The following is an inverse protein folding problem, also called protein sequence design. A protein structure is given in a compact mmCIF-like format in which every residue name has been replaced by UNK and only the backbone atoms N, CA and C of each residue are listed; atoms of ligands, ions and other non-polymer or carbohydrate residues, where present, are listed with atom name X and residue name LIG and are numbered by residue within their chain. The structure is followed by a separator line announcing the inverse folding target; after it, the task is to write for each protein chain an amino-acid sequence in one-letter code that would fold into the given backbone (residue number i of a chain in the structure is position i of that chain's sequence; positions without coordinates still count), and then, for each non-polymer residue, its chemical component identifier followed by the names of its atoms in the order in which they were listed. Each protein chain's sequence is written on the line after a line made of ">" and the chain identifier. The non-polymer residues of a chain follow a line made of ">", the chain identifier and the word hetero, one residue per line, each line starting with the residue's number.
data_IF_388985601739
#
_entry.id   IF_388985601739
#
_cell.length_a   1.000
_cell.length_b   1.000
_cell.length_c   1.000
_cell.angle_alpha   90.00
_cell.angle_beta   90.00
_cell.angle_gamma   90.00
#
_symmetry.space_group_name_H-M   'P 1'
#
loop_
_entity.id
_entity.type
_entity.pdbx_description
1 polymer ?
#
# COMPACT_ATOMS: atom_id res chain seq x y z
N UNK A 1 -17.85 34.51 -28.09
CA UNK A 1 -16.91 33.99 -29.43
C UNK A 1 -15.50 33.92 -28.43
N UNK A 2 -15.70 32.57 -27.87
CA UNK A 2 -13.83 32.39 -27.88
C UNK A 2 -13.33 31.41 -28.79
N UNK A 3 -12.34 31.62 -29.00
CA UNK A 3 -11.55 30.96 -29.91
C UNK A 3 -10.31 30.55 -29.67
N UNK A 4 -10.29 29.39 -28.46
CA UNK A 4 -8.93 28.36 -28.56
C UNK A 4 -8.75 27.45 -29.34
N UNK A 5 -7.76 27.53 -30.22
CA UNK A 5 -7.28 26.64 -31.69
C UNK A 5 -7.38 25.31 -30.80
N UNK A 6 -7.73 24.47 -31.24
CA UNK A 6 -6.70 22.85 -30.85
C UNK A 6 -5.81 22.70 -31.15
N UNK A 7 -4.56 23.18 -30.77
CA UNK A 7 -2.91 23.02 -31.03
C UNK A 7 -2.57 21.05 -31.22
N UNK A 8 -2.71 20.50 -32.30
CA UNK A 8 -2.33 19.18 -32.04
C UNK A 8 -0.74 19.30 -31.69
N UNK A 9 -0.61 18.44 -30.65
CA UNK A 9 0.46 18.49 -29.77
C UNK A 9 1.29 17.32 -30.94
N UNK A 10 2.06 17.77 -31.41
CA UNK A 10 2.55 16.86 -32.22
C UNK A 10 3.79 16.87 -31.18
N UNK A 11 4.05 15.53 -30.55
CA UNK A 11 5.24 15.32 -29.45
C UNK A 11 6.79 15.20 -30.41
N UNK A 12 7.09 16.82 -30.73
CA UNK A 12 8.13 16.31 -31.35
C UNK A 12 9.73 16.03 -30.06
N UNK A 13 9.93 14.73 -30.69
CA UNK A 13 11.10 14.28 -30.04
C UNK A 13 12.05 15.07 -29.83
N UNK A 14 12.99 15.57 -28.25
CA UNK A 14 14.22 16.41 -28.09
C UNK A 14 15.11 15.37 -28.24
N UNK A 15 15.77 16.23 -29.08
CA UNK A 15 17.20 15.23 -29.84
C UNK A 15 18.09 14.88 -28.13
N UNK A 16 18.24 13.62 -27.58
CA UNK A 16 19.40 12.95 -26.80
C UNK A 16 18.62 12.48 -25.70
N UNK A 17 17.25 11.83 -25.72
CA UNK A 17 16.75 10.89 -24.50
C UNK A 17 16.41 9.89 -25.77
N UNK A 18 17.34 8.53 -25.14
CA UNK A 18 16.65 6.99 -26.06
C UNK A 18 15.68 7.16 -25.14
N UNK A 19 14.71 7.15 -26.01
CA UNK A 19 13.18 6.84 -25.60
C UNK A 19 13.04 4.97 -25.36
N UNK A 20 12.95 4.99 -24.44
CA UNK A 20 12.67 3.68 -24.01
C UNK A 20 10.91 3.23 -24.45
N UNK A 21 11.04 2.76 -26.07
CA UNK A 21 9.84 2.32 -26.84
C UNK A 21 9.20 1.70 -25.68
N UNK A 22 7.88 2.05 -24.89
CA UNK A 22 6.94 1.02 -23.89
C UNK A 22 6.89 -0.03 -25.08
N UNK A 23 6.87 -1.27 -24.50
CA UNK A 23 6.17 -2.65 -25.23
C UNK A 23 5.04 -2.59 -26.02
N UNK A 24 4.93 -2.99 -26.95
CA UNK A 24 3.31 -2.38 -27.46
C UNK A 24 2.30 -2.89 -26.58
N UNK A 25 2.78 -4.70 -25.78
CA UNK A 25 2.11 -5.03 -24.67
C UNK A 25 1.55 -4.32 -23.70
N UNK A 26 2.23 -3.22 -23.51
CA UNK A 26 1.96 -1.94 -22.40
C UNK A 26 0.27 -1.16 -23.29
N UNK A 27 0.34 -1.27 -24.74
CA UNK A 27 -0.89 -0.86 -25.16
C UNK A 27 -1.77 -1.33 -25.07
N UNK A 28 -1.78 -2.72 -25.11
CA UNK A 28 -3.09 -3.85 -25.29
C UNK A 28 -3.93 -3.76 -23.90
N UNK A 29 -5.17 -3.74 -24.18
CA UNK A 29 -5.97 -3.59 -22.76
C UNK A 29 -7.13 -5.13 -23.00
N UNK A 30 -6.04 -6.19 -22.65
CA UNK A 30 -7.15 -7.58 -23.09
C UNK A 30 -8.49 -7.38 -22.48
N UNK A 31 -8.66 -7.27 -21.02
CA UNK A 31 -10.01 -7.09 -20.45
C UNK A 31 -10.82 -6.15 -20.59
N UNK A 32 -10.16 -5.22 -21.75
CA UNK A 32 -11.23 -3.86 -22.27
C UNK A 32 -12.92 -4.50 -22.82
N UNK A 33 -13.91 -4.19 -21.99
CA UNK A 33 -15.12 -4.20 -22.67
C UNK A 33 -15.91 -3.06 -22.82
N UNK A 34 -16.62 -2.97 -23.46
CA UNK A 34 -17.79 -2.21 -24.06
C UNK A 34 -17.02 -0.57 -23.98
N UNK A 35 -16.19 -0.26 -24.20
CA UNK A 35 -15.79 1.53 -24.17
C UNK A 35 -14.59 1.33 -22.82
N UNK A 36 -14.95 0.26 -21.68
CA UNK A 36 -14.29 0.37 -20.35
C UNK A 36 -12.47 -0.32 -20.67
N UNK A 37 -11.87 0.33 -19.97
CA UNK A 37 -10.52 -0.33 -19.71
C UNK A 37 -10.32 -1.50 -19.42
N UNK A 38 -11.19 -2.23 -18.13
CA UNK A 38 -11.01 -3.41 -17.84
C UNK A 38 -12.64 -3.65 -17.32
N UNK A 39 -12.65 -5.29 -17.36
CA UNK A 39 -14.01 -5.40 -16.36
C UNK A 39 -14.02 -6.45 -15.55
N UNK A 40 -12.42 -5.70 -14.75
CA UNK A 40 -12.35 -6.88 -13.22
C UNK A 40 -13.09 -6.94 -11.99
N UNK A 41 -14.08 -5.97 -12.36
CA UNK A 41 -14.87 -5.18 -10.95
C UNK A 41 -16.20 -4.38 -11.38
N UNK A 42 -17.05 -4.88 -11.02
CA UNK A 42 -18.38 -3.93 -11.33
C UNK A 42 -18.23 -2.43 -10.52
N UNK A 43 -18.01 -1.42 -11.25
CA UNK A 43 -18.41 -0.03 -10.69
C UNK A 43 -19.59 -0.14 -10.41
N UNK A 44 -19.51 0.92 -9.11
CA UNK A 44 -20.76 1.12 -8.44
C UNK A 44 -20.53 2.80 -7.79
N UNK A 45 -21.20 3.59 -8.02
CA UNK A 45 -21.48 4.75 -7.17
C UNK A 45 -21.46 4.74 -5.06
N UNK A 46 -21.05 5.68 -4.62
CA UNK A 46 -20.83 5.69 -3.31
C UNK A 46 -22.68 5.68 -2.35
N UNK A 47 -23.09 6.04 -3.40
CA UNK A 47 -24.49 6.08 -3.12
C UNK A 47 -25.88 5.35 -3.41
N UNK A 48 -24.56 4.22 -3.97
CA UNK A 48 -25.58 2.74 -4.90
C UNK A 48 -25.17 1.52 -3.75
N UNK A 49 -24.35 1.90 -2.94
CA UNK A 49 -23.48 0.68 -1.84
C UNK A 49 -24.41 0.44 -0.56
N UNK A 50 -24.52 -0.91 -0.15
CA UNK A 50 -24.81 -0.82 0.88
C UNK A 50 -24.46 -0.74 1.87
N UNK A 51 -24.68 0.34 2.99
CA UNK A 51 -24.05 0.51 4.03
C UNK A 51 -23.38 -0.41 4.71
N UNK A 52 -22.19 -0.54 5.05
CA UNK A 52 -21.27 -1.12 6.14
C UNK A 52 -21.30 -1.05 7.50
N UNK A 53 -21.10 -1.85 8.36
CA UNK A 53 -21.16 -1.49 10.06
C UNK A 53 -20.12 -2.26 10.56
N UNK A 54 -19.35 -2.00 11.09
CA UNK A 54 -17.59 -1.79 11.79
C UNK A 54 -18.14 -3.04 13.17
N UNK A 55 -17.80 -3.31 13.50
CA UNK A 55 -18.02 -4.21 14.86
C UNK A 55 -17.49 -2.81 15.90
N UNK A 56 -16.59 -1.67 15.61
CA UNK A 56 -16.89 -0.55 16.91
C UNK A 56 -16.81 0.56 15.99
N UNK A 57 -17.42 2.07 16.76
CA UNK A 57 -17.11 2.86 15.89
C UNK A 57 -18.00 3.06 14.22
N UNK A 58 -17.82 3.68 13.95
CA UNK A 58 -17.94 4.43 12.41
C UNK A 58 -17.16 4.48 11.47
N UNK A 59 -15.87 4.60 11.81
CA UNK A 59 -14.39 4.79 10.51
C UNK A 59 -13.38 3.49 11.08
N UNK A 60 -13.52 2.88 10.39
CA UNK A 60 -12.41 1.68 10.60
C UNK A 60 -10.67 2.74 10.63
N UNK A 61 -10.24 2.46 11.81
CA UNK A 61 -8.74 2.74 10.81
C UNK A 61 -7.52 2.11 11.03
N UNK A 62 -7.22 2.31 9.53
CA UNK A 62 -6.27 0.93 9.39
C UNK A 62 -4.44 2.00 9.55
N UNK A 63 -3.81 0.80 10.05
CA UNK A 63 -2.24 1.25 9.92
C UNK A 63 -2.00 0.47 9.23
N UNK A 64 -1.02 0.68 8.20
CA UNK A 64 -0.50 0.04 7.12
C UNK A 64 0.79 0.29 7.23
N UNK A 65 1.98 -0.50 7.64
CA UNK A 65 3.24 0.30 8.01
C UNK A 65 3.76 -0.83 6.57
N UNK A 66 4.84 0.25 5.89
CA UNK A 66 5.52 -0.02 4.77
C UNK A 66 6.93 -0.54 4.68
N UNK A 67 6.80 -1.83 4.86
CA UNK A 67 8.79 -2.41 5.69
C UNK A 67 9.66 -2.74 4.50
N UNK A 68 10.24 -2.26 4.04
CA UNK A 68 10.60 -2.13 3.12
C UNK A 68 12.79 -2.59 2.93
N UNK A 69 12.81 -3.20 2.14
CA UNK A 69 14.02 -3.68 1.65
C UNK A 69 14.53 -3.51 0.64
N UNK A 70 15.65 -2.40 0.50
CA UNK A 70 16.42 -1.92 -0.62
C UNK A 70 17.73 -2.65 -1.15
N UNK A 71 17.87 -3.74 -1.98
CA UNK A 71 18.92 -4.15 -2.48
C UNK A 71 19.95 -3.06 -2.75
N UNK A 72 21.33 -3.28 -2.14
CA UNK A 72 22.47 -2.43 -2.62
C UNK A 72 22.60 -2.28 -4.04
N UNK A 73 22.17 -3.46 -4.67
CA UNK A 73 22.43 -3.14 -6.12
C UNK A 73 21.07 -3.45 -6.96
N UNK A 74 20.61 -1.91 -7.45
CA UNK A 74 19.23 -2.03 -8.41
C UNK A 74 19.50 -3.12 -9.57
N UNK A 75 17.72 -3.68 -9.44
CA UNK A 75 17.75 -4.40 -10.64
C UNK A 75 17.67 -3.38 -11.57
N UNK A 76 17.89 -4.05 -13.12
CA UNK A 76 17.42 -3.32 -14.31
C UNK A 76 15.80 -3.67 -14.53
N UNK A 77 15.29 -2.73 -14.20
CA UNK A 77 13.88 -2.50 -14.30
C UNK A 77 13.33 -1.13 -14.86
N UNK A 78 12.15 -1.84 -15.43
CA UNK A 78 11.14 -1.01 -16.42
C UNK A 78 11.04 0.49 -15.57
N UNK A 79 11.04 0.66 -14.19
CA UNK A 79 10.76 1.49 -13.40
C UNK A 79 11.74 1.86 -12.31
N UNK A 80 11.71 2.95 -12.00
CA UNK A 80 12.93 2.92 -10.53
C UNK A 80 11.31 3.36 -9.89
N UNK A 81 11.04 2.20 -8.56
CA UNK A 81 10.17 2.05 -7.80
C UNK A 81 10.35 3.44 -6.64
N UNK A 82 8.91 4.00 -5.80
CA UNK A 82 9.51 5.17 -5.28
C UNK A 82 10.17 5.11 -4.34
N UNK A 83 11.32 6.89 -4.15
CA UNK A 83 12.49 6.31 -2.88
C UNK A 83 13.53 6.14 -3.52
N UNK A 84 13.51 5.54 -4.93
CA UNK A 84 14.75 5.26 -4.87
C UNK A 84 15.87 6.62 -4.91
N UNK A 85 17.01 6.65 -4.63
CA UNK A 85 17.82 7.70 -4.55
C UNK A 85 18.90 7.55 -6.45
N UNK A 86 19.35 8.73 -6.25
CA UNK A 86 19.44 8.97 -7.59
C UNK A 86 21.48 9.22 -7.42
N UNK A 87 21.95 8.80 -6.85
CA UNK A 87 23.11 9.01 -6.45
C UNK A 87 24.44 7.60 -7.13
N UNK A 88 25.82 8.21 -6.91
CA UNK A 88 25.94 7.26 -8.22
C UNK A 88 26.36 5.70 -6.98
N UNK A 89 26.48 4.50 -7.61
CA UNK A 89 26.91 3.02 -7.22
C UNK A 89 27.94 3.12 -6.72
N UNK A 90 28.37 2.81 -5.32
CA UNK A 90 27.28 1.99 -4.42
C UNK A 90 26.85 3.22 -3.75
N UNK A 91 25.34 3.55 -3.42
CA UNK A 91 24.57 4.17 -2.79
C UNK A 91 24.55 3.76 -1.35
N UNK A 92 25.52 3.74 -0.43
CA UNK A 92 25.58 3.93 0.90
C UNK A 92 24.58 4.52 1.71
N UNK A 93 24.49 5.73 1.50
CA UNK A 93 23.40 6.66 2.42
C UNK A 93 22.21 6.66 2.10
N UNK A 94 21.55 5.63 0.77
CA UNK A 94 20.45 5.53 0.28
C UNK A 94 20.07 3.97 1.04
N UNK A 95 21.08 2.94 0.97
CA UNK A 95 21.13 1.77 1.97
C UNK A 95 20.36 2.08 3.20
N UNK A 96 21.58 2.66 3.72
CA UNK A 96 21.74 2.72 5.24
C UNK A 96 20.65 3.51 5.48
N UNK A 97 20.15 4.38 5.26
CA UNK A 97 18.74 5.28 5.44
C UNK A 97 17.60 4.33 5.40
N UNK A 98 17.19 3.60 4.66
CA UNK A 98 16.57 2.56 4.72
C UNK A 98 16.74 1.58 5.89
N UNK A 99 17.65 0.89 5.94
CA UNK A 99 18.22 0.28 7.09
C UNK A 99 17.75 0.36 8.37
N UNK A 100 18.03 2.04 8.69
CA UNK A 100 17.97 2.71 9.93
C UNK A 100 16.27 2.51 9.86
N UNK A 101 15.30 2.16 9.12
CA UNK A 101 13.83 1.81 9.00
C UNK A 101 13.55 0.40 9.78
N UNK A 102 13.91 -0.41 9.41
CA UNK A 102 14.42 -1.97 9.74
C UNK A 102 14.74 -2.11 11.58
N UNK A 103 15.66 -0.88 11.77
CA UNK A 103 16.67 -1.49 12.78
C UNK A 103 15.90 -0.55 13.53
N UNK A 104 15.56 0.54 14.08
CA UNK A 104 14.91 1.53 14.75
C UNK A 104 13.94 2.12 14.65
N UNK A 105 13.48 2.40 13.22
CA UNK A 105 12.13 2.89 13.43
C UNK A 105 10.86 2.23 13.09
N UNK A 106 11.08 0.81 12.45
CA UNK A 106 9.71 0.13 12.83
C UNK A 106 9.63 -0.29 14.49
N UNK A 107 10.40 0.09 15.17
CA UNK A 107 10.55 -0.35 16.71
C UNK A 107 9.58 0.37 17.17
N UNK A 108 9.75 1.79 16.88
CA UNK A 108 9.01 3.26 17.22
C UNK A 108 7.62 3.23 17.04
N UNK A 109 7.40 3.00 15.44
CA UNK A 109 6.01 2.60 15.16
C UNK A 109 5.23 1.78 15.94
N UNK A 110 5.60 0.49 16.29
CA UNK A 110 5.18 -0.26 17.09
C UNK A 110 5.06 0.03 17.84
N UNK A 111 5.53 0.29 18.97
CA UNK A 111 5.80 0.80 20.22
C UNK A 111 4.63 2.02 20.41
N UNK A 112 4.53 3.21 19.35
CA UNK A 112 3.71 3.85 19.23
C UNK A 112 2.08 3.84 19.32
N UNK A 113 1.96 2.34 18.04
CA UNK A 113 0.51 2.43 18.22
C UNK A 113 0.44 1.35 19.26
N UNK A 114 0.95 0.30 19.90
CA UNK A 114 0.71 -0.81 21.32
C UNK A 114 0.87 0.41 22.39
N UNK A 115 0.98 1.47 22.39
CA UNK A 115 0.16 2.76 23.33
C UNK A 115 -0.89 3.26 23.34
N UNK A 116 -1.37 3.07 22.17
CA UNK A 116 -3.07 3.36 22.00
C UNK A 116 -3.67 1.65 21.96
N UNK A 117 -3.35 1.03 22.32
CA UNK A 117 -3.53 -0.56 22.55
C UNK A 117 -3.83 -0.82 20.43
N UNK A 118 -3.95 -0.46 19.68
CA UNK A 118 -3.87 -0.94 18.47
C UNK A 118 -2.71 -1.78 17.69
N UNK A 119 -3.94 -2.74 16.59
CA UNK A 119 -2.81 -3.60 15.93
C UNK A 119 -2.59 -2.78 14.30
N UNK A 120 -1.84 -3.43 13.36
CA UNK A 120 -1.27 -2.72 12.71
C UNK A 120 -1.33 -3.88 11.85
N UNK A 121 -1.27 -3.58 10.10
CA UNK A 121 -0.48 -4.73 8.71
C UNK A 121 0.40 -4.25 8.89
N UNK A 122 1.56 -4.92 9.12
CA UNK A 122 3.03 -4.59 7.75
C UNK A 122 3.20 -5.43 7.07
N UNK A 123 2.90 -4.29 5.65
CA UNK A 123 3.43 -4.74 4.75
C UNK A 123 4.97 -5.26 4.48
N UNK A 124 5.51 -6.45 4.06
CA UNK A 124 7.04 -6.45 4.63
C UNK A 124 7.44 -7.64 3.46
N UNK A 125 8.64 -7.28 2.86
CA UNK A 125 9.36 -7.70 2.06
C UNK A 125 9.71 -9.11 2.29
N UNK A 126 9.91 -10.18 1.73
CA UNK A 126 10.09 -11.63 1.71
C UNK A 126 11.73 -11.31 2.30
N UNK A 127 12.45 -10.15 1.57
CA UNK A 127 14.12 -10.73 1.62
C UNK A 127 14.25 -10.22 3.32
N UNK A 128 13.18 -9.56 3.99
CA UNK A 128 13.27 -9.31 5.43
C UNK A 128 13.26 -10.30 6.48
N UNK A 129 12.40 -11.16 6.07
CA UNK A 129 11.71 -12.26 6.51
C UNK A 129 13.59 -13.42 6.75
N UNK A 130 14.20 -13.24 5.44
CA UNK A 130 15.10 -14.14 4.98
C UNK A 130 16.26 -14.05 5.81
N UNK A 131 16.18 -12.67 6.38
CA UNK A 131 17.92 -11.95 6.51
C UNK A 131 17.78 -11.61 8.29
N UNK A 132 16.23 -10.93 8.02
CA UNK A 132 16.30 -11.17 9.74
C UNK A 132 14.83 -11.93 10.14
N UNK A 133 14.63 -12.50 10.32
CA UNK A 133 13.82 -13.56 11.05
C UNK A 133 12.68 -13.31 12.50
N UNK A 134 13.74 -12.44 13.13
CA UNK A 134 13.27 -12.08 14.20
C UNK A 134 12.36 -10.90 14.43
N UNK A 135 12.37 -10.16 13.62
CA UNK A 135 12.05 -9.27 13.32
C UNK A 135 10.64 -9.12 13.22
N UNK A 136 10.09 -10.43 11.77
CA UNK A 136 8.94 -10.87 11.91
C UNK A 136 8.04 -11.45 13.21
N UNK A 137 9.44 -12.23 14.19
CA UNK A 137 8.65 -12.98 14.91
C UNK A 137 8.29 -11.95 16.20
N UNK A 138 8.98 -10.39 15.88
CA UNK A 138 8.55 -9.90 17.18
C UNK A 138 7.12 -8.48 16.30
N UNK A 139 6.99 -8.52 15.58
CA UNK A 139 5.60 -8.28 14.62
C UNK A 139 4.78 -8.84 14.77
N UNK A 140 4.63 -10.30 14.91
CA UNK A 140 3.40 -11.53 14.99
C UNK A 140 3.73 -11.34 16.76
N UNK A 141 4.31 -11.63 17.33
CA UNK A 141 4.59 -11.69 19.20
C UNK A 141 3.60 -10.45 19.86
N UNK A 142 3.90 -9.44 19.07
CA UNK A 142 2.78 -7.99 19.69
C UNK A 142 1.37 -8.22 18.86
N UNK A 143 0.71 -9.19 17.90
CA UNK A 143 -0.43 -9.53 17.67
C UNK A 143 -0.55 -8.61 16.05
N UNK A 144 0.42 -8.22 15.57
CA UNK A 144 0.53 -7.23 14.09
C UNK A 144 -0.29 -8.12 13.22
N UNK A 145 -0.68 -7.92 12.42
CA UNK A 145 -0.39 -8.60 11.13
C UNK A 145 0.75 -8.12 9.87
N UNK A 146 1.26 -9.66 9.77
CA UNK A 146 1.92 -9.72 8.02
C UNK A 146 1.33 -9.66 6.81
N UNK A 147 1.77 -8.84 5.87
CA UNK A 147 1.29 -8.32 4.74
C UNK A 147 2.01 -8.92 3.72
N UNK A 148 2.22 -9.39 3.01
CA UNK A 148 3.21 -9.68 2.03
C UNK A 148 3.24 -8.62 0.81
N UNK A 149 4.87 -8.17 0.93
CA UNK A 149 5.29 -6.71 -0.28
C UNK A 149 6.30 -7.16 -1.19
N UNK A 150 5.94 -8.18 -1.74
CA UNK A 150 6.91 -8.76 -3.10
C UNK A 150 8.18 -9.30 -1.98
N UNK A 151 9.04 -9.82 -3.02
CA UNK A 151 10.01 -10.24 -2.54
C UNK A 151 11.48 -9.02 -2.03
N UNK A 152 11.88 -8.12 -2.72
CA UNK A 152 12.54 -7.03 -2.23
C UNK A 152 11.84 -6.06 -3.16
N UNK A 153 12.79 -4.79 -2.96
CA UNK A 153 12.69 -3.57 -3.24
C UNK A 153 12.95 -3.35 -5.07
N UNK A 154 13.41 -4.51 -5.45
CA UNK A 154 13.58 -4.84 -7.23
C UNK A 154 12.78 -5.74 -7.40
N UNK A 155 11.62 -6.13 -6.71
CA UNK A 155 10.25 -6.95 -6.87
C UNK A 155 9.18 -6.72 -7.54
N UNK A 156 9.65 -5.49 -8.45
CA UNK A 156 8.03 -4.55 -9.29
C UNK A 156 7.85 -6.03 -10.20
N UNK A 157 5.74 -5.16 -10.41
CA UNK A 157 5.76 -6.06 -11.06
C UNK A 157 5.10 -5.63 -12.43
N UNK A 158 5.20 -6.04 -13.68
CA UNK A 158 4.76 -5.16 -14.88
C UNK A 158 4.02 -5.99 -16.32
N UNK A 159 3.38 -5.38 -16.99
CA UNK A 159 2.62 -6.03 -17.90
C UNK A 159 3.79 -7.05 -18.69
N UNK A 160 5.16 -6.54 -19.18
CA UNK A 160 6.06 -7.11 -19.36
C UNK A 160 6.60 -8.19 -18.69
N UNK A 161 6.52 -8.64 -17.63
CA UNK A 161 6.83 -10.04 -16.63
C UNK A 161 6.34 -10.92 -16.91
N UNK A 162 7.01 -11.98 -17.92
CA UNK A 162 6.29 -13.56 -17.70
C UNK A 162 5.73 -14.10 -16.63
N UNK A 163 4.25 -14.57 -16.97
CA UNK A 163 4.01 -14.87 -15.95
C UNK A 163 3.92 -15.95 -14.74
N UNK A 164 4.81 -16.88 -15.22
CA UNK A 164 5.38 -17.53 -14.29
C UNK A 164 6.41 -17.14 -13.65
N UNK A 165 7.38 -16.00 -14.13
CA UNK A 165 8.39 -15.27 -13.41
C UNK A 165 7.16 -14.45 -11.91
N UNK A 166 6.39 -14.12 -12.41
CA UNK A 166 5.41 -13.04 -11.40
C UNK A 166 5.00 -14.31 -10.17
N UNK A 167 4.30 -15.46 -10.83
CA UNK A 167 4.34 -16.40 -9.80
C UNK A 167 4.80 -16.95 -8.68
N UNK A 168 6.29 -17.31 -9.56
CA UNK A 168 7.22 -17.20 -8.78
C UNK A 168 7.96 -16.30 -7.47
N UNK A 169 7.78 -15.57 -7.81
CA UNK A 169 7.75 -13.87 -6.88
C UNK A 169 6.83 -13.62 -5.90
N UNK A 170 5.60 -14.24 -6.41
CA UNK A 170 4.50 -14.13 -5.29
C UNK A 170 4.71 -15.35 -4.41
N UNK A 171 4.59 -16.61 -5.09
CA UNK A 171 5.55 -17.55 -4.17
C UNK A 171 6.36 -17.38 -3.19
N UNK A 172 7.87 -17.39 -3.75
CA UNK A 172 8.72 -16.72 -2.78
C UNK A 172 8.41 -16.33 -1.82
N UNK A 173 7.57 -15.06 -2.28
CA UNK A 173 7.46 -13.84 -0.94
C UNK A 173 6.66 -14.40 0.23
N UNK A 174 5.70 -14.88 0.05
CA UNK A 174 4.50 -15.97 0.54
C UNK A 174 5.34 -17.03 1.65
N UNK A 175 6.03 -17.52 0.84
CA UNK A 175 6.84 -18.93 1.36
C UNK A 175 7.65 -18.23 2.43
N UNK A 176 8.82 -17.05 2.24
CA UNK A 176 9.67 -16.67 3.18
C UNK A 176 8.85 -16.24 4.53
N UNK A 177 8.17 -14.97 4.35
CA UNK A 177 6.69 -14.56 5.43
C UNK A 177 6.08 -15.66 6.24
N UNK A 178 5.92 -16.49 5.68
CA UNK A 178 5.47 -17.57 6.29
C UNK A 178 6.31 -18.68 7.13
N UNK A 179 7.85 -18.81 6.46
CA UNK A 179 8.48 -19.70 7.55
C UNK A 179 8.63 -18.93 8.33
N UNK A 180 9.17 -17.26 8.55
CA UNK A 180 9.40 -16.56 9.75
C UNK A 180 8.25 -16.17 10.61
N UNK A 181 6.78 -15.90 10.15
CA UNK A 181 5.63 -15.54 10.81
C UNK A 181 4.88 -17.04 11.68
N UNK A 182 5.56 -18.66 10.65
CA UNK A 182 4.33 -19.53 11.33
C UNK A 182 3.34 -19.66 10.77
N UNK A 183 2.70 -18.14 9.70
CA UNK A 183 1.59 -17.81 9.28
C UNK A 183 1.81 -17.38 7.97
N UNK A 184 1.06 -17.92 6.97
CA UNK A 184 0.68 -17.45 5.35
C UNK A 184 -0.49 -15.87 5.80
N UNK A 185 0.61 -15.59 4.90
CA UNK A 185 0.03 -13.61 4.70
C UNK A 185 -1.81 -14.29 4.05
N UNK A 186 -2.11 -13.23 3.87
CA UNK A 186 -3.51 -13.69 3.66
C UNK A 186 -3.83 -11.85 2.89
N UNK A 187 -2.81 -11.03 2.64
CA UNK A 187 -2.88 -9.95 2.19
C UNK A 187 -1.78 -9.68 1.35
N UNK A 188 -1.48 -8.73 0.29
CA UNK A 188 -0.73 -8.37 -0.39
C UNK A 188 -0.19 -6.55 -0.81
N UNK A 189 0.28 -6.34 -0.86
CA UNK A 189 0.51 -5.00 -1.49
C UNK A 189 1.89 -5.13 -2.46
N UNK A 190 1.58 -4.72 -3.39
CA UNK A 190 2.76 -4.70 -4.37
C UNK A 190 3.49 -3.76 -4.63
N UNK A 191 4.88 -3.97 -5.17
CA UNK A 191 6.03 -2.58 -5.31
C UNK A 191 5.29 -1.43 -5.75
N UNK A 192 5.66 -0.46 -5.24
CA UNK A 192 5.10 1.09 -5.96
C UNK A 192 3.11 0.72 -7.00
N UNK A 193 2.55 -0.22 -6.32
CA UNK A 193 1.36 -0.62 -6.42
C UNK A 193 1.43 -0.95 -8.31
N UNK A 194 2.22 -1.60 -8.54
CA UNK A 194 2.57 -1.86 -9.82
C UNK A 194 2.36 -3.21 -9.72
N UNK A 195 1.36 -3.29 -11.28
CA UNK A 195 0.94 -5.11 -10.91
C UNK A 195 0.82 -5.23 -13.00
N UNK A 196 0.87 -6.59 -13.37
CA UNK A 196 0.42 -7.48 -14.49
C UNK A 196 -1.09 -6.94 -14.92
N UNK A 197 -1.67 -7.11 -15.66
CA UNK A 197 -2.81 -7.86 -16.04
C UNK A 197 -3.48 -9.02 -15.47
N UNK A 198 -2.17 -10.23 -15.26
CA UNK A 198 -2.37 -11.44 -14.38
C UNK A 198 -2.40 -11.33 -12.73
N UNK A 199 -2.00 -10.49 -12.30
CA UNK A 199 -1.83 -10.24 -10.76
C UNK A 199 -2.68 -10.33 -10.15
N UNK A 200 -4.10 -9.99 -9.81
CA UNK A 200 -5.41 -10.10 -9.19
C UNK A 200 -5.46 -11.77 -9.35
N UNK A 201 -5.23 -12.28 -10.76
CA UNK A 201 -5.73 -14.24 -10.32
C UNK A 201 -4.43 -14.83 -10.14
N UNK A 202 -3.42 -14.54 -10.35
CA UNK A 202 -2.03 -14.94 -9.65
C UNK A 202 -1.76 -14.88 -7.66
N UNK A 203 -2.57 -13.65 -7.16
CA UNK A 203 -2.72 -13.76 -5.92
C UNK A 203 -3.93 -13.98 -5.50
N UNK A 204 -4.95 -14.30 -6.18
CA UNK A 204 -6.43 -15.44 -5.88
C UNK A 204 -5.65 -17.04 -5.82
N UNK A 205 -4.88 -17.39 -6.96
CA UNK A 205 -4.80 -18.68 -7.15
C UNK A 205 -3.69 -19.21 -5.88
N UNK A 206 -2.93 -18.03 -5.50
CA UNK A 206 -1.43 -18.39 -4.37
C UNK A 206 -2.44 -18.46 -3.32
N UNK A 207 -3.75 -18.18 -2.99
CA UNK A 207 -4.50 -18.59 -1.62
C UNK A 207 -4.42 -17.19 -0.66
N UNK A 208 -4.40 -15.57 -1.68
CA UNK A 208 -4.54 -14.44 -0.93
C UNK A 208 -5.96 -13.89 -0.72
N UNK A 209 -6.36 -13.54 0.29
CA UNK A 209 -7.62 -13.00 0.77
C UNK A 209 -8.21 -11.48 -0.21
N UNK A 210 -6.87 -10.70 0.06
CA UNK A 210 -6.99 -9.74 -0.30
C UNK A 210 -5.89 -8.58 -1.00
N UNK A 211 -5.80 -7.62 -1.86
CA UNK A 211 -4.60 -6.99 -2.37
C UNK A 211 -5.01 -4.98 -1.64
N UNK A 212 -3.92 -4.72 -1.55
CA UNK A 212 -4.06 -3.05 -1.44
C UNK A 212 -3.75 -2.34 -2.45
N UNK A 213 -3.75 -2.95 -3.60
CA UNK A 213 -2.63 -1.93 -4.58
C UNK A 213 -3.86 -0.81 -5.41
N UNK A 214 -5.00 -1.25 -5.70
CA UNK A 214 -6.19 -0.07 -6.36
C UNK A 214 -6.75 1.29 -5.31
N UNK A 215 -6.39 2.14 -5.82
CA UNK A 215 -6.78 2.71 -4.88
C UNK A 215 -7.95 3.86 -5.26
N UNK A 216 -9.08 2.89 -5.87
CA UNK A 216 -9.98 3.82 -6.54
C UNK A 216 -11.27 4.21 -5.44
N UNK A 217 -10.79 3.88 -4.42
CA UNK A 217 -12.17 3.54 -3.36
C UNK A 217 -11.69 3.72 -1.59
N UNK A 218 -12.54 3.83 -0.92
CA UNK A 218 -12.55 4.32 0.58
C UNK A 218 -13.56 2.96 1.59
N UNK A 219 -13.57 1.95 0.57
CA UNK A 219 -14.14 0.81 1.08
C UNK A 219 -13.70 -0.83 0.34
N UNK A 220 -13.57 -1.36 0.93
CA UNK A 220 -13.14 -2.66 0.05
C UNK A 220 -14.17 -2.80 -0.82
N UNK A 221 -13.72 -3.95 -1.71
CA UNK A 221 -14.83 -4.28 -2.99
C UNK A 221 -14.00 -5.87 -3.50
N UNK A 222 -14.80 -5.83 -4.04
CA UNK A 222 -14.48 -7.73 -4.80
C UNK A 222 -14.17 -7.63 -6.22
N UNK A 223 -13.00 -8.27 -6.57
CA UNK A 223 -13.06 -8.67 -7.97
C UNK A 223 -13.85 -9.86 -8.60
N UNK A 224 -13.75 -9.79 -10.11
CA UNK A 224 -14.37 -11.01 -10.77
C UNK A 224 -14.04 -12.44 -10.22
N UNK A 225 -12.83 -12.23 -10.01
CA UNK A 225 -12.30 -13.85 -9.14
C UNK A 225 -12.39 -13.75 -7.64
N UNK A 226 -12.96 -13.09 -7.43
CA UNK A 226 -13.58 -13.44 -5.63
C UNK A 226 -11.98 -12.48 -5.06
N UNK A 227 -11.02 -12.43 -5.34
CA UNK A 227 -9.99 -11.41 -4.32
C UNK A 227 -10.96 -10.08 -4.19
N UNK A 228 -10.36 -9.99 -2.97
CA UNK A 228 -10.78 -8.75 -2.39
C UNK A 228 -9.87 -7.22 -2.45
N UNK A 229 -10.15 -6.11 -3.38
CA UNK A 229 -9.15 -4.95 -2.72
C UNK A 229 -10.25 -4.70 -1.56
N UNK A 230 -8.85 -3.86 -1.12
CA UNK A 230 -8.51 -3.45 0.84
C UNK A 230 -7.65 -2.05 -0.21
N UNK A 231 -8.66 -0.77 -0.50
CA UNK A 231 -7.93 0.10 -0.94
C UNK A 231 -6.92 0.54 0.15
N UNK A 232 -5.90 0.74 -0.29
CA UNK A 232 -4.16 2.04 0.53
C UNK A 232 -4.49 3.01 0.14
N UNK A 233 -4.65 4.13 0.53
CA UNK A 233 -4.68 5.61 -0.06
C UNK A 233 -3.09 5.86 -0.55
N UNK A 234 -2.67 6.14 -1.82
CA UNK A 234 -1.60 6.85 -1.49
C UNK A 234 -1.47 8.51 -1.44
N UNK A 235 -2.79 9.16 -1.97
CA UNK A 235 -2.34 10.65 -1.70
C UNK A 235 -2.08 10.53 0.15
N UNK A 236 -2.79 10.47 0.98
CA UNK A 236 -2.36 10.44 2.20
C UNK A 236 -1.32 9.73 3.18
N UNK A 237 -0.55 9.16 1.93
CA UNK A 237 0.53 8.37 2.62
C UNK A 237 1.91 9.17 3.32
N UNK A 238 2.80 8.89 4.03
CA UNK A 238 4.09 10.02 4.82
C UNK A 238 4.72 9.98 4.06
N UNK A 239 5.22 8.72 2.79
CA UNK A 239 5.95 8.85 1.64
C UNK A 239 5.46 10.27 0.60
N UNK A 240 3.97 10.37 0.37
CA UNK A 240 3.50 11.44 -0.76
C UNK A 240 3.76 12.89 0.17
N UNK A 241 3.47 13.16 1.02
CA UNK A 241 3.24 14.05 1.63
C UNK A 241 4.49 14.50 2.15
N UNK A 242 5.22 14.02 3.11
CA UNK A 242 6.45 14.49 3.97
C UNK A 242 8.00 14.30 2.67
N UNK A 243 7.98 13.07 1.91
CA UNK A 243 8.76 13.36 0.97
C UNK A 243 8.71 13.97 -0.46
N UNK A 244 7.85 13.35 -0.62
CA UNK A 244 7.14 13.82 -2.08
C UNK A 244 6.83 15.83 -2.08
N UNK A 245 5.87 15.82 -1.62
CA UNK A 245 5.10 17.08 -1.11
C UNK A 245 6.30 18.08 -0.15
N UNK A 246 7.39 17.26 0.35
CA UNK A 246 8.49 18.31 1.64
C UNK A 246 7.46 18.99 2.63
N UNK A 247 6.47 18.47 3.27
CA UNK A 247 5.48 18.54 4.00
C UNK A 247 6.15 18.49 5.39
N UNK A 248 5.63 18.96 6.41
CA UNK A 248 6.06 18.49 7.80
C UNK A 248 5.27 16.68 8.12
N UNK A 249 5.53 16.58 9.19
CA UNK A 249 5.02 15.36 9.95
C UNK A 249 4.12 15.50 10.71
N UNK A 250 3.67 16.92 11.31
CA UNK A 250 2.85 17.62 11.50
C UNK A 250 1.35 17.95 10.63
N UNK A 251 1.87 18.28 8.93
CA UNK A 251 0.69 18.64 8.14
C UNK A 251 0.27 17.14 7.57
N UNK A 252 1.07 15.93 8.04
CA UNK A 252 0.32 14.91 7.79
C UNK A 252 -0.40 14.03 8.83
N UNK A 253 -0.32 14.22 10.03
CA UNK A 253 -1.16 14.41 11.19
C UNK A 253 -2.43 15.03 10.89
N UNK A 254 -2.40 16.16 10.36
CA UNK A 254 -3.28 17.38 9.88
C UNK A 254 -4.28 16.93 9.22
N UNK A 255 -3.51 16.39 7.97
CA UNK A 255 -4.29 16.01 6.64
C UNK A 255 -4.84 14.58 7.10
N UNK A 256 -4.79 14.16 7.98
CA UNK A 256 -5.04 12.51 8.36
C UNK A 256 -6.92 13.29 9.47
N UNK A 257 -6.42 14.00 10.42
CA UNK A 257 -7.59 14.02 11.12
C UNK A 257 -8.94 14.73 10.23
N UNK A 258 -8.24 16.07 9.65
CA UNK A 258 -9.39 16.31 8.72
C UNK A 258 -9.95 15.19 7.83
N UNK A 259 -9.56 14.13 6.72
CA UNK A 259 -9.75 13.61 6.54
C UNK A 259 -10.84 12.18 7.44
N UNK A 260 -10.38 12.30 8.34
CA UNK A 260 -11.12 11.69 9.91
C UNK A 260 -12.49 11.89 9.77
N UNK A 261 -12.44 13.42 10.58
CA UNK A 261 -13.71 13.98 10.54
C UNK A 261 -14.33 14.71 9.74
N UNK A 262 -13.84 14.52 7.93
CA UNK A 262 -14.71 13.70 6.85
C UNK A 262 -15.48 13.01 6.99
N UNK A 263 -15.32 11.93 7.03
CA UNK A 263 -15.59 10.50 6.56
C UNK A 263 -16.57 9.81 7.86
N UNK A 264 -16.23 10.74 9.42
CA UNK A 264 -17.30 10.53 10.74
C UNK A 264 -18.82 10.86 9.83
N UNK A 265 -18.54 12.29 9.41
CA UNK A 265 -19.98 13.21 8.98
C UNK A 265 -20.42 12.28 7.62
N UNK A 266 -19.91 11.37 6.60
CA UNK A 266 -20.32 10.74 5.66
C UNK A 266 -20.67 8.89 6.30
N UNK A 267 -20.44 8.84 7.26
CA UNK A 267 -21.00 7.46 7.90
C UNK A 267 -22.26 7.96 8.66
N UNK A 268 -22.73 8.79 9.09
CA UNK A 268 -24.50 9.01 9.16
C UNK A 268 -25.23 8.87 8.26
N UNK A 269 -24.87 9.00 6.86
CA UNK A 269 -25.47 8.74 5.49
C UNK A 269 -25.33 7.61 4.90
N UNK A 270 -23.35 7.42 4.87
CA UNK A 270 -23.38 6.30 3.83
C UNK A 270 -22.94 4.65 4.50
N UNK A 271 -23.42 5.10 6.25
CA UNK A 271 -22.57 3.86 6.65
C UNK A 271 -20.94 3.72 7.34
N UNK A 272 -20.45 2.75 7.80
CA UNK A 272 -18.87 2.49 8.25
C UNK A 272 -18.44 2.89 7.19
N UNK A 273 -17.09 3.93 7.44
CA UNK A 273 -15.95 4.64 6.50
C UNK A 273 -14.35 3.71 6.99
N UNK A 274 -13.82 4.03 6.45
CA UNK A 274 -12.76 3.49 6.03
C UNK A 274 -11.39 4.62 6.28
N UNK A 275 -10.36 4.86 6.99
CA UNK A 275 -8.98 5.53 6.39
C UNK A 275 -7.66 4.95 6.89
N UNK A 276 -7.04 4.47 6.06
CA UNK A 276 -6.22 3.51 5.74
C UNK A 276 -4.60 5.13 6.54
N UNK A 277 -3.97 4.49 7.09
CA UNK A 277 -2.64 5.54 7.42
C UNK A 277 -1.26 4.35 6.70
N UNK A 278 -0.79 5.20 5.78
CA UNK A 278 0.22 4.15 5.09
C UNK A 278 1.70 5.14 5.77
N UNK A 279 2.79 4.54 5.99
CA UNK A 279 3.64 4.97 7.46
C UNK A 279 4.64 4.00 6.95
N UNK A 280 5.67 4.60 6.83
CA UNK A 280 7.37 3.77 6.03
C UNK A 280 8.15 4.27 7.71
N UNK A 281 8.89 3.21 7.94
CA UNK A 281 9.78 3.19 9.21
C UNK A 281 10.98 4.11 9.07
N UNK A 282 11.62 4.07 7.60
CA UNK A 282 12.39 5.28 7.61
C UNK A 282 12.14 6.40 7.21
N UNK A 283 11.07 6.76 7.39
CA UNK A 283 10.17 8.21 6.98
C UNK A 283 9.58 8.94 8.47
N UNK A 284 8.26 7.96 8.91
CA UNK A 284 7.82 8.18 10.00
C UNK A 284 8.58 7.63 11.35
N UNK A 285 9.33 7.28 11.40
CA UNK A 285 9.86 6.64 12.40
C UNK A 285 11.38 7.49 12.68
N UNK A 286 11.55 8.70 12.38
CA UNK A 286 12.53 9.47 12.64
C UNK A 286 12.24 10.17 13.61
N UNK A 287 13.45 10.46 14.53
CA UNK A 287 13.43 11.04 15.74
C UNK A 287 12.47 12.30 16.23
N UNK A 288 12.74 13.14 15.55
CA UNK A 288 12.19 14.20 15.09
C UNK A 288 10.78 14.31 13.90
N UNK A 289 10.05 12.85 13.74
CA UNK A 289 8.93 13.21 13.44
C UNK A 289 8.05 12.29 14.32
N UNK A 290 8.20 11.10 14.49
CA UNK A 290 7.44 10.16 15.33
C UNK A 290 6.47 10.64 16.69
N UNK A 291 7.22 11.86 17.12
CA UNK A 291 6.15 13.00 18.02
C UNK A 291 4.16 12.68 17.30
N UNK A 292 4.85 13.70 15.85
CA UNK A 292 3.59 13.95 15.18
C UNK A 292 2.82 12.72 15.07
N UNK A 293 2.84 11.45 14.80
CA UNK A 293 2.67 10.22 14.78
C UNK A 293 1.87 9.55 16.39
N UNK A 294 2.71 9.71 17.10
CA UNK A 294 2.01 9.21 18.56
C UNK A 294 0.83 10.31 18.98
N UNK A 295 0.72 11.83 18.62
CA UNK A 295 0.06 12.55 18.97
C UNK A 295 -1.54 12.26 17.84
N UNK A 296 -1.45 11.83 16.75
CA UNK A 296 -2.07 11.92 15.97
C UNK A 296 -3.21 10.34 16.06
N UNK A 297 -2.13 9.16 16.64
CA UNK A 297 -2.61 8.24 17.02
C UNK A 297 -3.05 8.26 18.60
N UNK A 298 -2.77 9.31 19.32
CA UNK A 298 -3.46 9.44 20.57
C UNK A 298 -4.69 10.07 20.52
N UNK A 299 -5.30 10.96 19.74
CA UNK A 299 -5.96 11.66 19.34
C UNK A 299 -7.12 10.75 18.53
N UNK A 300 -7.01 10.12 17.49
CA UNK A 300 -7.81 8.92 16.97
C UNK A 300 -8.67 8.02 17.98
N UNK A 301 -7.68 7.58 18.83
CA UNK A 301 -8.08 6.81 20.22
C UNK A 301 -9.02 7.38 21.05
N UNK A 302 -8.94 8.30 21.39
CA UNK A 302 -9.85 9.10 21.98
C UNK A 302 -11.26 9.40 21.18
N UNK A 303 -11.42 9.04 19.72
CA UNK A 303 -12.53 9.26 19.48
C UNK A 303 -13.24 7.83 19.45
N UNK A 304 -14.48 7.98 19.89
CA UNK A 304 -15.58 6.89 20.08
C UNK A 304 -16.13 6.27 18.26
N UNK A 305 -15.81 7.29 17.13
CA UNK A 305 -16.34 6.28 16.35
C UNK A 305 -14.89 5.48 15.42
N UNK A 306 -13.85 5.55 16.25
CA UNK A 306 -12.43 5.00 15.61
C UNK A 306 -13.01 3.59 16.00
N UNK A 307 -12.22 2.76 15.13
CA UNK A 307 -12.23 1.33 14.98
C UNK A 307 -10.68 1.20 14.76
N UNK A 308 -9.72 0.70 15.34
CA UNK A 308 -8.52 0.55 15.23
C UNK A 308 -8.19 -1.30 14.47
N UNK A 309 -8.10 -1.94 13.30
CA UNK A 309 -8.35 -2.81 13.10
C UNK A 309 -7.03 -2.94 11.96
N UNK A 310 -6.51 -4.39 11.85
CA UNK A 310 -5.85 -4.67 10.73
C UNK A 310 -6.54 -4.97 9.20
N UNK A 311 -5.43 -4.90 7.99
CA UNK A 311 -6.85 -5.13 7.56
C UNK A 311 -7.13 -6.62 6.86
N UNK A 312 -6.84 -7.31 7.46
CA UNK A 312 -7.98 -8.78 7.76
C UNK A 312 -8.72 -8.68 8.43
N UNK A 313 -9.11 -8.10 9.56
CA UNK A 313 -9.93 -7.81 9.92
C UNK A 313 -11.12 -6.87 9.75
N UNK A 314 -10.58 -6.17 8.58
CA UNK A 314 -11.70 -4.86 8.20
C UNK A 314 -11.79 -5.46 6.55
N UNK A 315 -11.58 -6.65 6.14
CA UNK A 315 -11.80 -7.92 5.28
C UNK A 315 -12.49 -8.77 5.89
N UNK A 316 -12.60 -9.23 7.01
CA UNK A 316 -13.28 -9.86 7.32
C UNK A 316 -14.90 -9.55 7.47
N UNK A 317 -14.44 -8.51 8.49
CA UNK A 317 -16.04 -7.68 8.93
C UNK A 317 -16.65 -7.20 7.74
N UNK A 318 -15.80 -6.77 6.41
CA UNK A 318 -16.39 -6.41 5.29
C UNK A 318 -17.38 -7.73 4.42
N UNK A 319 -16.57 -8.44 4.21
CA UNK A 319 -16.85 -9.76 3.78
C UNK A 319 -17.76 -10.36 4.38
N UNK A 320 -18.47 -10.43 5.61
CA UNK A 320 -19.34 -10.75 6.28
C UNK A 320 -20.82 -10.00 6.25
N UNK A 321 -20.85 -8.87 5.83
CA UNK A 321 -22.32 -8.19 5.24
C UNK A 321 -22.42 -7.90 3.49
N UNK A 322 -21.72 -9.12 3.08
CA UNK A 322 -21.63 -9.05 1.10
C UNK A 322 -22.70 -10.55 1.15
#
# INVERSE_FOLDING_TARGET
>A
PSPWPLCGLSLSRCPGEGGVTLDPAYLTYPKRRHGYDHDLYPWSALHERPPVRWPRGSVAVWVCVSLEWFPIIPADTPFRVPGHMQTAYPDFRHYTARDYGTRVGLYRLLDAVTRVGARVSVACNGAIAERYPEVIADIVAAGHEVVAHSTDMNGTVASGLPIEAERVLIARSLDALERASGVRPRGWLSIARSQSWNTPDLLREAGLTYGCDWVNDELPYRFGNGLINLPLNHELSDRQIVTVQQQSADSYAEQLLDAFDWLVGEAERFGGRMLPLNVTPYIMGLPYRIGAFEALLATLAARRETWFATGGEIVDAWAAQQ
#
